data_IF_071105534924
#
_entry.id   IF_071105534924
#
_cell.length_a   1.000
_cell.length_b   1.000
_cell.length_c   1.000
_cell.angle_alpha   90.00
_cell.angle_beta   90.00
_cell.angle_gamma   90.00
#
_symmetry.space_group_name_H-M   'P 1'
#
loop_
_entity.id
_entity.type
_entity.pdbx_description
1 polymer ?
#
# COMPACT_ATOMS: atom_id res chain seq x y z
N UNK A 1 -14.82 10.51 2.44
CA UNK A 1 -15.29 9.44 2.95
C UNK A 1 -14.30 8.21 2.29
N UNK A 2 -13.69 7.10 3.09
CA UNK A 2 -13.12 6.24 3.01
C UNK A 2 -13.65 5.29 1.99
N UNK A 3 -12.93 4.41 0.94
CA UNK A 3 -13.55 3.54 0.22
C UNK A 3 -12.32 2.33 0.06
N UNK A 4 -12.57 1.16 -0.28
CA UNK A 4 -11.40 0.18 -0.32
C UNK A 4 -10.47 0.49 -0.92
N UNK A 5 -10.21 1.79 -2.04
CA UNK A 5 -8.65 1.73 -2.04
C UNK A 5 -7.94 2.09 -0.94
N UNK A 6 -8.72 3.24 -0.34
CA UNK A 6 -8.31 3.50 0.91
C UNK A 6 -7.55 2.83 2.15
N UNK A 7 -8.58 2.03 2.03
CA UNK A 7 -8.66 1.29 3.33
C UNK A 7 -7.55 0.52 2.79
N UNK A 8 -7.15 -0.14 1.81
CA UNK A 8 -6.04 -1.14 1.58
C UNK A 8 -5.03 -0.03 1.31
N UNK A 9 -5.06 0.87 1.28
CA UNK A 9 -3.51 1.77 0.99
C UNK A 9 -3.47 2.16 2.88
N UNK A 10 -4.52 2.09 3.48
CA UNK A 10 -4.18 2.60 4.98
C UNK A 10 -3.35 0.98 5.45
N UNK A 11 -3.73 0.04 5.32
CA UNK A 11 -3.13 -1.23 5.90
C UNK A 11 -2.09 -1.53 5.35
N UNK A 12 -1.83 -1.16 4.05
CA UNK A 12 -0.49 -1.40 3.63
C UNK A 12 0.43 -0.83 4.01
N UNK A 13 0.31 0.79 4.32
CA UNK A 13 1.04 1.81 4.80
C UNK A 13 1.67 1.40 6.80
N UNK A 14 0.94 1.05 6.87
CA UNK A 14 0.63 0.43 8.40
C UNK A 14 1.66 -0.75 8.69
N UNK A 15 1.27 -1.27 7.27
CA UNK A 15 2.15 -2.84 7.53
C UNK A 15 3.65 -2.18 7.19
N UNK A 16 3.87 -1.02 6.41
CA UNK A 16 5.51 -0.53 6.71
C UNK A 16 5.78 0.22 7.88
N UNK A 17 5.30 1.00 8.13
CA UNK A 17 5.43 1.65 9.54
C UNK A 17 5.73 0.18 10.84
N UNK A 18 5.20 -0.65 11.17
CA UNK A 18 5.44 -1.47 11.40
C UNK A 18 6.68 -2.59 11.12
N UNK A 19 7.12 -2.76 9.49
CA UNK A 19 7.96 -3.11 9.44
C UNK A 19 9.59 -2.41 9.62
N UNK A 20 9.07 -1.22 9.80
CA UNK A 20 10.67 -0.31 10.04
C UNK A 20 10.84 -1.01 11.46
N UNK A 21 10.25 -0.48 11.92
CA UNK A 21 10.41 -0.40 13.59
C UNK A 21 10.60 -2.10 13.95
N UNK A 22 9.97 -2.82 13.67
CA UNK A 22 10.73 -4.43 13.45
C UNK A 22 12.08 -4.19 13.07
N UNK A 23 12.52 -3.57 11.95
CA UNK A 23 13.66 -4.07 11.07
C UNK A 23 14.83 -3.31 12.47
N UNK A 24 14.58 -2.35 12.88
CA UNK A 24 15.76 -1.55 13.92
C UNK A 24 15.51 -2.26 15.12
N UNK A 25 14.87 -3.48 15.38
CA UNK A 25 14.75 -4.18 16.53
C UNK A 25 16.11 -4.90 16.89
N UNK A 26 16.97 -5.62 15.85
CA UNK A 26 17.32 -6.60 15.49
C UNK A 26 17.16 -7.39 16.01
N UNK A 27 16.19 -7.91 16.17
CA UNK A 27 15.52 -9.45 16.51
C UNK A 27 15.87 -10.76 15.50
N UNK A 28 16.37 -11.87 15.78
CA UNK A 28 16.86 -12.66 15.15
C UNK A 28 16.19 -13.62 14.92
N UNK A 29 15.18 -13.87 15.74
CA UNK A 29 13.46 -14.53 14.68
C UNK A 29 12.49 -14.15 15.40
N UNK A 30 12.03 -13.32 15.80
CA UNK A 30 10.73 -12.97 16.05
C UNK A 30 10.29 -13.85 17.27
N UNK A 31 10.84 -14.15 18.66
CA UNK A 31 10.58 -14.96 19.30
C UNK A 31 10.85 -14.11 20.44
N UNK A 32 9.98 -14.26 21.70
CA UNK A 32 10.96 -13.91 22.66
C UNK A 32 9.42 -12.98 23.13
N UNK A 33 9.21 -11.99 22.96
CA UNK A 33 8.49 -10.84 22.80
C UNK A 33 7.04 -10.71 22.03
N UNK A 34 6.35 -11.87 21.42
CA UNK A 34 5.87 -12.11 20.45
C UNK A 34 5.74 -10.99 19.56
N UNK A 35 6.82 -10.18 19.05
CA UNK A 35 6.88 -9.55 18.06
C UNK A 35 6.78 -10.45 16.47
N UNK A 36 7.23 -11.49 16.66
CA UNK A 36 6.86 -12.52 15.23
C UNK A 36 6.01 -13.18 15.30
N UNK A 37 4.63 -12.83 16.46
CA UNK A 37 3.42 -13.21 15.93
C UNK A 37 2.98 -11.55 14.71
N UNK A 38 2.77 -10.57 15.49
CA UNK A 38 2.72 -9.28 14.86
C UNK A 38 3.31 -9.53 13.68
N UNK A 39 4.30 -9.36 13.19
CA UNK A 39 4.88 -9.18 11.94
C UNK A 39 3.76 -10.21 11.10
N UNK A 40 3.72 -11.06 11.49
CA UNK A 40 3.38 -12.14 10.95
C UNK A 40 1.74 -11.81 10.21
N UNK A 41 1.32 -11.12 11.63
CA UNK A 41 -0.26 -10.24 11.17
C UNK A 41 -0.36 -9.36 10.35
N UNK A 42 0.82 -8.63 10.48
CA UNK A 42 0.96 -7.34 9.68
C UNK A 42 1.20 -7.72 7.96
N UNK A 43 1.88 -8.61 7.60
CA UNK A 43 2.27 -9.25 6.37
C UNK A 43 1.10 -9.85 6.19
N UNK A 44 0.52 -10.77 6.96
CA UNK A 44 -0.42 -11.14 6.06
C UNK A 44 -1.64 -10.56 5.63
N UNK A 45 -1.97 -9.38 6.73
CA UNK A 45 -3.01 -7.92 6.21
C UNK A 45 -2.65 -7.26 4.99
N UNK A 46 -1.25 -7.25 5.02
CA UNK A 46 -0.63 -6.81 3.97
C UNK A 46 -0.95 -7.34 2.52
N UNK A 47 -0.52 -8.57 2.85
CA UNK A 47 -0.98 -9.42 1.30
C UNK A 47 -2.32 -9.34 0.99
N UNK A 48 -3.23 -9.50 1.47
CA UNK A 48 -4.49 -9.61 1.40
C UNK A 48 -4.96 -8.23 0.89
N UNK A 49 -4.52 -6.55 1.19
CA UNK A 49 -4.67 -5.45 0.85
C UNK A 49 -4.01 -5.59 -0.51
N UNK A 50 -2.91 -5.92 -0.76
CA UNK A 50 -2.24 -6.35 -2.01
C UNK A 50 -2.79 -6.61 -3.33
N UNK A 51 -3.42 -7.99 -2.55
CA UNK A 51 -4.33 -8.88 -3.70
C UNK A 51 -5.35 -8.28 -4.42
N UNK A 52 -6.51 -7.72 -3.97
CA UNK A 52 -7.25 -6.69 -3.99
C UNK A 52 -7.16 -4.84 -4.60
N UNK A 53 -5.86 -4.47 -4.89
CA UNK A 53 -5.73 -3.07 -4.46
C UNK A 53 -5.78 -2.90 -6.39
N UNK A 54 -5.43 -3.03 -7.27
CA UNK A 54 -5.69 -3.50 -8.67
C UNK A 54 -7.15 -3.13 -9.08
N UNK A 55 -8.03 -3.85 -8.62
CA UNK A 55 -9.45 -4.09 -8.56
C UNK A 55 -10.10 -2.41 -7.80
N UNK A 56 -9.52 -2.56 -6.65
CA UNK A 56 -10.12 -1.40 -5.93
C UNK A 56 -9.81 0.13 -6.51
N UNK A 57 -8.49 0.20 -7.05
CA UNK A 57 -7.65 1.47 -7.63
C UNK A 57 -9.12 1.56 -9.59
N UNK A 58 -9.61 0.36 -9.96
CA UNK A 58 -10.02 0.50 -11.33
C UNK A 58 -11.28 1.12 -10.79
N UNK A 59 -12.15 0.46 -9.18
CA UNK A 59 -13.50 1.10 -8.95
C UNK A 59 -13.56 1.99 -8.84
N UNK A 60 -12.53 2.91 -8.13
CA UNK A 60 -12.31 4.42 -8.01
C UNK A 60 -12.79 5.16 -9.15
N UNK A 61 -11.59 4.81 -10.00
CA UNK A 61 -11.27 5.44 -10.74
C UNK A 61 -12.41 5.79 -12.01
N UNK A 62 -13.57 4.31 -12.11
CA UNK A 62 -14.23 4.37 -13.02
C UNK A 62 -15.77 4.79 -12.16
N UNK A 63 -15.54 5.04 -10.99
CA UNK A 63 -16.52 5.79 -10.17
C UNK A 63 -16.55 7.51 -10.28
N UNK A 64 -15.26 8.10 -10.07
CA UNK A 64 -14.68 9.40 -10.58
C UNK A 64 -15.43 9.71 -11.30
N UNK A 65 -15.44 9.12 -12.78
CA UNK A 65 -15.50 9.92 -14.06
C UNK A 65 -14.29 10.46 -14.88
N UNK A 66 -13.40 10.31 -15.01
CA UNK A 66 -11.55 10.90 -14.37
C UNK A 66 -11.71 11.00 -16.33
N UNK A 67 -11.66 11.79 -16.58
CA UNK A 67 -11.81 12.20 -17.75
C UNK A 67 -10.00 13.22 -18.12
N UNK A 68 -9.26 13.15 -18.82
CA UNK A 68 -9.13 12.15 -19.82
C UNK A 68 -8.70 10.82 -18.60
N UNK A 69 -9.07 9.50 -19.52
CA UNK A 69 -9.47 8.25 -18.84
C UNK A 69 -8.15 7.70 -18.86
N UNK A 70 -7.16 7.70 -19.82
CA UNK A 70 -6.13 7.12 -20.45
C UNK A 70 -5.13 7.08 -19.45
N UNK A 71 -4.56 8.22 -19.11
CA UNK A 71 -3.54 7.93 -18.03
C UNK A 71 -3.81 7.02 -16.80
N UNK A 72 -5.16 7.03 -16.14
CA UNK A 72 -5.40 6.45 -15.39
C UNK A 72 -5.40 5.26 -15.68
N UNK A 73 -6.17 4.96 -16.89
CA UNK A 73 -6.02 3.33 -16.98
C UNK A 73 -4.31 2.67 -17.59
N UNK A 74 -3.62 3.48 -18.00
CA UNK A 74 -2.29 2.93 -18.15
C UNK A 74 -1.64 2.82 -16.61
N UNK A 75 -1.76 3.41 -15.67
CA UNK A 75 -1.45 3.77 -14.52
C UNK A 75 -1.56 1.94 -13.27
N UNK A 76 -3.11 2.02 -14.14
CA UNK A 76 -3.90 0.37 -13.09
C UNK A 76 -2.48 -0.63 -13.61
N UNK A 77 -2.24 -0.73 -14.91
CA UNK A 77 -1.07 -1.77 -15.27
C UNK A 77 -0.03 -1.66 -14.83
N UNK A 78 0.71 -0.19 -13.77
CA UNK A 78 2.03 -0.63 -13.17
C UNK A 78 1.54 -0.89 -11.82
N UNK A 79 0.46 -0.20 -11.77
CA UNK A 79 -0.13 -0.92 -9.78
C UNK A 79 -0.10 -1.95 -9.97
N UNK A 80 -0.89 -2.57 -10.66
CA UNK A 80 -0.95 -4.16 -10.84
C UNK A 80 0.37 -4.99 -10.92
N UNK A 81 1.59 -4.88 -11.95
CA UNK A 81 2.59 -4.90 -11.69
C UNK A 81 3.18 -4.91 -9.97
N UNK A 82 3.48 -3.81 -9.74
CA UNK A 82 3.85 -3.63 -8.62
C UNK A 82 3.40 -4.40 -7.31
N UNK A 83 1.94 -4.40 -7.36
CA UNK A 83 1.11 -5.24 -5.93
C UNK A 83 1.44 -6.10 -6.39
N UNK A 84 1.83 -6.99 -7.17
CA UNK A 84 1.65 -8.50 -7.81
C UNK A 84 3.06 -8.87 -6.98
N UNK A 85 4.28 -7.83 -7.72
CA UNK A 85 5.37 -8.25 -7.28
C UNK A 85 5.87 -8.04 -5.67
N UNK A 86 5.25 -6.89 -5.01
CA UNK A 86 5.23 -6.77 -3.82
C UNK A 86 4.53 -8.35 -3.03
N UNK A 87 3.54 -8.02 -3.62
CA UNK A 87 2.62 -9.63 -3.02
C UNK A 87 3.73 -10.84 -2.61
N UNK A 88 4.30 -11.09 -4.31
CA UNK A 88 5.00 -12.46 -3.78
C UNK A 88 6.51 -12.17 -3.07
N UNK A 89 7.22 -11.06 -2.85
CA UNK A 89 7.76 -10.87 -2.16
C UNK A 89 7.22 -10.81 -0.47
N UNK A 90 6.55 -10.38 -0.50
CA UNK A 90 5.89 -10.45 1.63
C UNK A 90 5.25 -12.12 1.22
N UNK A 91 5.01 -12.58 0.62
CA UNK A 91 4.70 -13.97 0.29
C UNK A 91 5.63 -14.74 0.89
N UNK A 92 6.62 -14.52 0.13
CA UNK A 92 8.02 -15.39 0.29
C UNK A 92 8.58 -15.37 1.55
N UNK A 93 8.39 -13.71 2.25
CA UNK A 93 8.97 -13.70 3.60
C UNK A 93 7.87 -14.19 4.86
N UNK A 94 6.86 -14.59 4.14
CA UNK A 94 5.50 -15.33 5.21
C UNK A 94 5.71 -16.97 4.83
N UNK A 95 6.49 -17.26 3.99
CA UNK A 95 6.69 -18.41 4.20
C UNK A 95 7.80 -19.19 4.93
N UNK A 96 8.87 -18.18 5.66
CA UNK A 96 10.15 -18.52 6.40
C UNK A 96 9.83 -18.64 7.56
N UNK A 97 10.06 -19.93 8.16
CA UNK A 97 9.45 -20.34 9.72
C UNK A 97 9.91 -19.53 10.44
N UNK A 98 11.27 -18.56 10.08
CA UNK A 98 11.49 -17.60 11.46
C UNK A 98 11.43 -16.47 10.35
N UNK A 99 11.04 -15.19 10.76
CA UNK A 99 11.41 -13.79 10.22
C UNK A 99 12.12 -13.22 11.19
N UNK A 100 13.33 -12.48 10.52
CA UNK A 100 14.25 -11.85 11.65
C UNK A 100 13.93 -10.58 11.01
N UNK A 101 14.59 -9.76 11.64
CA UNK A 101 14.85 -8.37 11.85
C UNK A 101 15.59 -7.70 10.34
N UNK A 102 16.61 -8.73 10.09
CA UNK A 102 17.78 -8.17 8.77
C UNK A 102 16.51 -9.06 7.61
N UNK A 103 15.65 -9.97 7.77
CA UNK A 103 14.75 -10.51 6.27
C UNK A 103 13.65 -9.32 6.14
N UNK A 104 13.18 -8.27 7.37
CA UNK A 104 12.50 -6.95 7.14
C UNK A 104 12.91 -5.69 6.61
N UNK A 105 14.24 -6.00 7.16
CA UNK A 105 14.80 -5.12 6.66
C UNK A 105 15.61 -4.95 5.05
N UNK A 106 15.71 -6.15 4.61
CA UNK A 106 15.62 -6.24 3.19
C UNK A 106 14.45 -6.19 2.19
N UNK A 107 13.56 -6.91 3.04
CA UNK A 107 12.20 -6.70 2.18
C UNK A 107 11.79 -4.94 2.33
N UNK A 108 11.81 -4.59 2.92
CA UNK A 108 11.63 -2.96 3.16
C UNK A 108 11.92 -2.23 2.05
N UNK A 109 13.79 -2.89 2.19
CA UNK A 109 14.88 -1.87 1.05
C UNK A 109 14.96 -2.24 -0.68
N UNK A 110 13.26 -3.46 -0.40
CA UNK A 110 13.51 -4.04 -1.80
C UNK A 110 12.90 -3.02 -2.96
N UNK A 111 13.04 -3.08 -4.26
CA UNK A 111 12.76 -2.45 -5.07
C UNK A 111 11.22 -2.36 -5.21
N UNK A 112 10.79 -3.55 -5.28
CA UNK A 112 9.05 -3.78 -5.39
C UNK A 112 8.42 -2.97 -4.37
N UNK A 113 8.52 -3.43 -2.87
CA UNK A 113 8.14 -2.70 -1.99
C UNK A 113 7.92 -0.86 -2.16
N UNK A 114 9.20 -0.52 -2.35
CA UNK A 114 9.54 0.90 -2.60
C UNK A 114 8.57 1.25 -3.99
N UNK A 115 8.94 0.82 -4.60
CA UNK A 115 8.15 1.16 -6.40
C UNK A 115 6.50 1.32 -5.74
N UNK A 116 5.85 0.44 -4.83
CA UNK A 116 4.54 0.35 -4.80
C UNK A 116 4.42 1.51 -3.55
N UNK A 117 5.11 1.14 -2.11
CA UNK A 117 4.89 2.75 -1.89
C UNK A 117 4.67 4.26 -2.60
N UNK A 118 5.55 4.09 -3.61
CA UNK A 118 5.50 5.45 -4.55
C UNK A 118 4.08 5.77 -5.52
N UNK A 119 3.73 4.52 -5.70
CA UNK A 119 2.28 4.25 -6.15
C UNK A 119 1.45 4.78 -5.51
N UNK A 120 1.55 4.44 -4.39
CA UNK A 120 0.22 4.75 -3.92
C UNK A 120 0.55 6.31 -2.93
N UNK A 121 1.74 6.83 -2.76
CA UNK A 121 1.74 8.27 -2.51
C UNK A 121 1.24 9.37 -3.47
N UNK A 122 1.58 9.14 -5.02
CA UNK A 122 1.04 9.30 -6.12
C UNK A 122 -0.70 8.90 -6.22
N UNK A 123 -1.11 8.15 -6.41
CA UNK A 123 -2.36 8.32 -6.27
C UNK A 123 -2.99 8.59 -5.15
N UNK A 124 -2.53 8.72 -3.92
CA UNK A 124 -3.10 9.49 -2.81
C UNK A 124 -3.21 10.96 -3.20
N UNK A 125 -2.10 11.62 -3.63
CA UNK A 125 -1.94 12.82 -3.60
C UNK A 125 -2.74 13.29 -4.95
N UNK A 126 -2.64 12.49 -5.83
CA UNK A 126 -3.84 12.95 -7.22
C UNK A 126 -4.89 12.82 -6.72
N UNK A 127 -5.74 11.82 -5.78
CA UNK A 127 -7.13 11.71 -5.41
C UNK A 127 -7.55 12.76 -4.37
N UNK A 128 -6.69 13.18 -3.74
CA UNK A 128 -6.58 14.46 -2.77
C UNK A 128 -6.78 15.80 -3.69
N UNK A 129 -6.29 15.60 -4.31
CA UNK A 129 -6.71 16.56 -5.36
C UNK A 129 -7.57 17.01 -5.95
N UNK A 130 -8.56 15.66 -6.73
CA UNK A 130 -9.54 15.98 -7.26
C UNK A 130 -10.65 15.80 -6.04
N UNK A 131 -10.23 15.60 -5.36
CA UNK A 131 -11.86 15.57 -4.11
C UNK A 131 -11.74 17.35 -4.00
N UNK A 132 -10.61 17.40 -3.61
CA UNK A 132 -10.59 19.06 -3.03
C UNK A 132 -11.08 19.68 -3.97
N UNK A 133 -10.67 19.67 -5.26
CA UNK A 133 -11.36 20.23 -6.64
C UNK A 133 -13.20 20.37 -6.72
N UNK A 134 -13.64 19.00 -6.14
CA UNK A 134 -15.28 18.48 -6.71
C UNK A 134 -15.90 18.90 -5.12
N UNK A 135 -14.94 19.13 -3.71
CA UNK A 135 -15.79 19.47 -2.51
C UNK A 135 -16.46 20.57 -3.17
N UNK A 136 -17.72 20.71 -2.28
CA UNK A 136 -18.52 22.08 -1.89
C UNK A 136 -17.79 23.16 -1.14
N UNK A 137 -17.10 23.09 -0.19
CA UNK A 137 -16.17 23.89 0.22
C UNK A 137 -15.08 24.28 -0.96
N UNK A 138 -14.45 23.71 -1.44
CA UNK A 138 -12.97 23.71 -2.43
C UNK A 138 -13.78 24.58 -3.20
N UNK A 139 -14.65 23.98 -4.02
CA UNK A 139 -15.61 24.98 -5.26
C UNK A 139 -16.15 26.26 -4.76
N UNK A 140 -16.97 26.71 -3.66
CA UNK A 140 -16.97 27.82 -2.97
C UNK A 140 -15.92 28.85 -2.41
N UNK A 141 -14.74 28.08 -2.23
CA UNK A 141 -13.71 28.76 -2.29
C UNK A 141 -12.88 29.31 -3.43
N UNK A 142 -12.75 28.78 -4.40
CA UNK A 142 -12.66 28.33 -5.84
C UNK A 142 -13.88 29.83 -6.82
N UNK A 143 -14.95 30.18 -6.25
CA UNK A 143 -15.62 30.45 -7.47
C UNK A 143 -15.71 32.05 -6.66
N UNK A 144 -14.49 32.47 -6.15
CA UNK A 144 -14.25 33.80 -5.61
C UNK A 144 -13.04 34.46 -6.67
#
# INVERSE_FOLDING_TARGET
MPNELSERCSVIEECYEFMLAYAGQGLAGGEGNGQGGLIRDFLSRAAQALGGLESAYASVVKQMGLNPAEPYAAFQEVLARDARDSLVAVELALAQPIISSQLIDNLNASIHLRALLTDLFLIDEIFKGIQHRESPAGAAGSAH
#
